data_IF_092214475039
#
_entry.id   IF_092214475039
#
_cell.length_a   1.000
_cell.length_b   1.000
_cell.length_c   1.000
_cell.angle_alpha   90.00
_cell.angle_beta   90.00
_cell.angle_gamma   90.00
#
_symmetry.space_group_name_H-M   'P 1'
#
loop_
_entity.id
_entity.type
_entity.pdbx_description
1 polymer ?
#
# COMPACT_ATOMS: atom_id res chain seq x y z
N UNK A 1 -19.98 6.25 -1.74
CA UNK A 1 -18.53 5.97 -1.14
C UNK A 1 -17.38 6.72 -1.73
N UNK A 2 -16.69 7.49 -1.31
CA UNK A 2 -15.52 8.42 -1.87
C UNK A 2 -14.63 7.00 -2.13
N UNK A 3 -14.11 7.36 -2.98
CA UNK A 3 -12.75 6.64 -4.25
C UNK A 3 -11.88 6.66 -3.16
N UNK A 4 -10.95 5.85 -2.75
CA UNK A 4 -9.36 5.72 -1.71
C UNK A 4 -8.75 5.84 -3.13
N UNK A 5 -7.84 7.46 -2.92
CA UNK A 5 -7.29 7.83 -3.97
C UNK A 5 -5.73 7.30 -3.73
N UNK A 6 -5.13 7.09 -4.66
CA UNK A 6 -3.45 6.46 -4.21
C UNK A 6 -2.56 7.66 -3.10
N UNK A 7 -2.88 8.83 -3.11
CA UNK A 7 -2.34 9.65 -1.94
C UNK A 7 -2.89 8.63 -0.79
N UNK A 8 -3.92 8.72 -0.70
CA UNK A 8 -4.65 7.89 0.78
C UNK A 8 -4.08 6.46 1.05
N UNK A 9 -3.84 6.01 -0.05
CA UNK A 9 -3.06 4.26 0.13
C UNK A 9 -1.54 4.83 0.73
N UNK A 10 -0.79 5.77 0.16
CA UNK A 10 1.01 5.92 0.59
C UNK A 10 0.59 6.56 1.71
N UNK A 11 -0.71 7.42 2.28
CA UNK A 11 -0.41 7.91 3.78
C UNK A 11 -0.80 6.66 4.77
N UNK A 12 -1.44 5.72 4.22
CA UNK A 12 -1.96 4.51 5.36
C UNK A 12 -0.88 3.51 5.46
N UNK A 13 0.04 3.60 4.20
CA UNK A 13 1.33 2.77 4.04
C UNK A 13 2.34 3.45 4.80
N UNK A 14 2.44 4.50 5.17
CA UNK A 14 3.35 5.57 5.41
C UNK A 14 3.17 5.61 7.36
N UNK A 15 2.07 5.73 7.94
CA UNK A 15 1.79 4.99 8.69
C UNK A 15 2.05 3.93 9.78
N UNK A 16 1.71 2.61 8.89
CA UNK A 16 2.14 1.97 9.03
C UNK A 16 3.51 1.22 9.26
N UNK A 17 4.92 1.79 8.35
CA UNK A 17 5.92 2.00 8.18
C UNK A 17 6.40 3.01 9.85
N UNK A 18 5.97 4.48 9.93
CA UNK A 18 5.78 5.03 11.22
C UNK A 18 5.59 3.74 12.64
N UNK A 19 4.91 3.13 12.04
CA UNK A 19 4.40 2.42 13.45
C UNK A 19 5.28 1.28 13.71
N UNK A 20 5.80 0.75 12.66
CA UNK A 20 6.99 -0.33 12.80
C UNK A 20 7.88 -0.29 12.79
N UNK A 21 8.44 1.46 12.06
CA UNK A 21 9.82 1.93 12.72
C UNK A 21 9.86 2.53 14.49
N UNK A 22 8.36 2.75 14.92
CA UNK A 22 8.69 2.64 16.20
C UNK A 22 8.39 1.72 16.85
N UNK A 23 9.01 0.85 16.41
CA UNK A 23 8.74 -0.85 17.12
C UNK A 23 7.06 -1.15 17.68
N UNK A 24 6.61 -0.22 17.94
CA UNK A 24 5.00 -0.56 17.98
C UNK A 24 4.27 -1.25 17.50
N UNK A 25 4.55 -1.99 16.04
CA UNK A 25 3.97 -3.01 15.54
C UNK A 25 4.58 -4.31 15.21
N UNK A 26 4.18 -5.49 15.37
CA UNK A 26 4.64 -6.53 15.18
C UNK A 26 4.95 -6.93 13.74
N UNK A 27 5.81 -7.58 13.02
CA UNK A 27 5.62 -7.86 11.63
C UNK A 27 4.74 -8.78 11.51
N UNK A 28 3.67 -9.73 12.12
CA UNK A 28 2.48 -10.22 11.88
C UNK A 28 1.32 -8.88 11.83
N UNK A 29 1.24 -8.16 12.81
CA UNK A 29 0.36 -6.88 12.73
C UNK A 29 0.21 -5.99 11.07
N UNK A 30 1.66 -6.19 10.93
CA UNK A 30 1.87 -5.24 9.53
C UNK A 30 1.27 -5.93 8.16
N UNK A 31 1.57 -7.16 8.33
CA UNK A 31 1.18 -8.13 7.21
C UNK A 31 -0.45 -7.93 7.05
N UNK A 32 -1.11 -8.28 8.51
CA UNK A 32 -2.54 -8.26 8.57
C UNK A 32 -3.42 -6.86 7.95
N UNK A 33 -2.51 -5.61 8.35
CA UNK A 33 -3.09 -4.46 8.48
C UNK A 33 -2.90 -4.08 6.62
N UNK A 34 -1.62 -4.46 6.29
CA UNK A 34 -1.62 -4.35 4.87
C UNK A 34 -2.22 -4.93 4.29
N UNK A 35 -2.57 -6.17 4.04
CA UNK A 35 -3.54 -7.33 3.65
C UNK A 35 -5.20 -6.41 3.62
N UNK A 36 -5.06 -6.04 4.64
CA UNK A 36 -6.34 -5.38 5.16
C UNK A 36 -6.64 -3.58 4.29
N UNK A 37 -5.62 -3.34 3.89
CA UNK A 37 -5.40 -1.75 2.97
C UNK A 37 -5.69 -2.20 1.75
N UNK A 38 -4.76 -3.55 1.36
CA UNK A 38 -4.92 -3.64 -0.01
C UNK A 38 -6.39 -4.48 0.09
N UNK A 39 -6.92 -5.11 0.44
CA UNK A 39 -8.70 -5.27 0.00
C UNK A 39 -9.90 -4.39 0.29
N UNK A 40 -9.34 -3.26 1.23
CA UNK A 40 -10.13 -2.53 0.93
C UNK A 40 -10.26 -1.48 -0.70
N UNK A 41 -8.66 -1.54 -0.94
CA UNK A 41 -8.63 -0.78 -2.39
C UNK A 41 -9.58 -1.80 -3.25
N UNK A 42 -8.93 -2.98 -3.51
CA UNK A 42 -9.70 -3.99 -4.43
C UNK A 42 -11.34 -3.46 -4.02
N UNK A 43 -11.93 -3.30 -3.14
CA UNK A 43 -13.24 -3.57 -2.87
C UNK A 43 -14.06 -2.06 -3.32
N UNK A 44 -13.52 -0.79 -2.98
CA UNK A 44 -13.41 0.37 -2.96
C UNK A 44 -13.21 0.71 -4.68
N UNK A 45 -11.99 0.11 -5.32
CA UNK A 45 -12.30 0.40 -6.58
C UNK A 45 -11.51 1.54 -6.78
N UNK A 46 -10.13 1.85 -6.87
CA UNK A 46 -9.07 2.78 -6.69
C UNK A 46 -10.24 3.27 -8.51
N UNK A 47 -10.35 4.62 -7.85
CA UNK A 47 -10.55 5.97 -9.07
C UNK A 47 -9.06 6.77 -9.43
N UNK A 48 -8.74 5.34 -9.97
CA UNK A 48 -7.15 5.98 -10.11
C UNK A 48 -6.49 4.63 -11.22
N UNK A 49 -5.81 4.72 -12.52
CA UNK A 49 -5.63 3.89 -13.90
C UNK A 49 -4.88 3.07 -12.84
N UNK A 50 -4.80 1.89 -13.61
CA UNK A 50 -3.23 0.99 -13.43
C UNK A 50 -1.72 1.56 -13.42
N UNK A 51 -1.17 2.35 -14.11
CA UNK A 51 -0.14 3.37 -14.39
C UNK A 51 0.31 4.02 -12.65
N UNK A 52 -1.28 5.10 -12.74
CA UNK A 52 -1.32 6.25 -11.68
C UNK A 52 -1.18 5.05 -9.82
N UNK A 53 -1.62 3.96 -9.84
CA UNK A 53 -0.93 3.11 -8.76
C UNK A 53 0.01 2.33 -8.70
N UNK A 54 0.65 2.04 -9.67
CA UNK A 54 1.85 1.77 -10.06
C UNK A 54 2.83 2.31 -9.52
N UNK A 55 2.74 4.06 -10.55
CA UNK A 55 3.31 5.03 -10.02
C UNK A 55 3.42 5.67 -8.49
N UNK A 56 1.84 5.56 -7.83
CA UNK A 56 2.70 5.69 -6.84
C UNK A 56 2.72 4.75 -5.35
N UNK A 57 2.93 3.76 -5.73
CA UNK A 57 3.91 2.85 -5.30
C UNK A 57 5.19 2.96 -5.97
N UNK A 58 5.86 3.44 -6.71
CA UNK A 58 7.42 3.40 -6.99
C UNK A 58 7.24 4.67 -6.36
N UNK A 59 7.20 5.72 -6.36
CA UNK A 59 7.47 6.99 -5.16
C UNK A 59 7.34 6.77 -3.93
N UNK A 60 6.41 6.24 -3.19
CA UNK A 60 6.13 5.14 -1.54
C UNK A 60 7.51 4.38 -1.63
N UNK A 61 8.14 3.71 -2.62
CA UNK A 61 9.33 2.48 -2.42
C UNK A 61 10.62 3.70 -2.74
N UNK A 62 10.56 4.35 -3.47
CA UNK A 62 11.72 5.40 -3.36
C UNK A 62 11.81 6.63 -2.50
N UNK A 63 10.70 6.63 -1.50
CA UNK A 63 10.67 7.43 -0.26
C UNK A 63 10.85 6.65 0.80
N UNK A 64 10.72 5.80 0.50
CA UNK A 64 11.34 4.28 1.73
C UNK A 64 10.12 3.80 2.70
N UNK A 65 9.39 4.65 2.07
CA UNK A 65 8.00 4.44 3.04
C UNK A 65 7.43 2.51 2.95
N UNK A 66 7.98 2.17 1.89
CA UNK A 66 7.83 0.36 1.18
C UNK A 66 8.71 0.32 0.98
N UNK A 67 9.11 -1.13 1.57
CA UNK A 67 9.80 -2.52 0.76
C UNK A 67 9.98 -2.68 -0.63
N UNK A 68 10.99 -3.31 -1.44
CA UNK A 68 10.33 -3.75 -2.56
C UNK A 68 9.52 -5.21 -2.30
N UNK A 69 9.59 -6.06 -1.64
CA UNK A 69 8.82 -6.81 -1.08
C UNK A 69 7.26 -6.44 -0.97
N UNK A 70 7.13 -5.75 -0.32
CA UNK A 70 5.69 -4.61 -0.04
C UNK A 70 5.07 -4.36 -1.46
N UNK A 71 5.75 -3.67 -2.21
CA UNK A 71 5.49 -3.19 -3.17
C UNK A 71 5.05 -4.02 -4.15
N UNK A 72 6.14 -5.36 -4.43
CA UNK A 72 5.51 -6.20 -5.13
C UNK A 72 4.41 -7.59 -4.83
N UNK A 73 4.02 -7.56 -3.19
CA UNK A 73 2.85 -8.35 -3.14
C UNK A 73 1.93 -7.23 -3.07
N UNK A 74 2.14 -5.75 -3.14
CA UNK A 74 0.78 -5.30 -3.66
C UNK A 74 0.12 -4.90 -5.42
N UNK A 75 1.24 -5.16 -5.94
CA UNK A 75 1.26 -4.91 -7.62
C UNK A 75 0.63 -6.59 -7.98
N UNK A 76 1.22 -7.85 -7.41
CA UNK A 76 0.48 -8.84 -7.61
C UNK A 76 -1.09 -8.83 -7.21
N UNK A 77 -1.19 -8.52 -5.92
CA UNK A 77 -2.88 -8.32 -5.32
C UNK A 77 -3.23 -7.28 -6.34
N UNK A 78 -3.13 -6.70 -6.61
CA UNK A 78 -4.21 -5.82 -7.91
C UNK A 78 -4.18 -5.85 -8.92
N UNK A 79 -2.95 -6.82 -9.58
CA UNK A 79 -2.67 -7.86 -10.86
C UNK A 79 -2.47 -6.70 -11.78
N UNK A 80 -1.57 -5.16 -11.23
CA UNK A 80 -0.37 -4.87 -11.80
C UNK A 80 0.52 -5.54 -12.71
N UNK A 81 1.33 -6.45 -12.14
CA UNK A 81 2.23 -7.27 -12.89
C UNK A 81 1.55 -8.23 -12.86
N UNK A 82 2.22 -9.10 -14.69
CA UNK A 82 1.54 -10.76 -14.86
C UNK A 82 1.94 -11.91 -13.99
#
# INVERSE_FOLDING_TARGET
>A
MAAVSVERLVQELEKLKQQMDAGALKAGDYDQRLARVIRELRERKLDADRPAIAAGLADALRRGVITPAVKTHIEKRLGLTP
#
